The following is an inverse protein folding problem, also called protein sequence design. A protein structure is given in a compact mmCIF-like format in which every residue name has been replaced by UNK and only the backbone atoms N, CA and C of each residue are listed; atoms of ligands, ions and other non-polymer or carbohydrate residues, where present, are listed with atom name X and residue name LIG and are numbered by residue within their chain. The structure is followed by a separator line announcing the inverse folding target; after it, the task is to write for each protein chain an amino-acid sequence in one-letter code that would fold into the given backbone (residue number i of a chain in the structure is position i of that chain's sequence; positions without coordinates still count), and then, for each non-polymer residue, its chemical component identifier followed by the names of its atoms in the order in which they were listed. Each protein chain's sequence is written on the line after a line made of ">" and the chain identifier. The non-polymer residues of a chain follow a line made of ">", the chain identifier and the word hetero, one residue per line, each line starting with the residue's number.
data_IF_327906659091
#
_entry.id   IF_327906659091
#
_cell.length_a   1.000
_cell.length_b   1.000
_cell.length_c   1.000
_cell.angle_alpha   90.00
_cell.angle_beta   90.00
_cell.angle_gamma   90.00
#
_symmetry.space_group_name_H-M   'P 1'
#
loop_
_entity.id
_entity.type
_entity.pdbx_description
1 polymer ?
#
# COMPACT_ATOMS: atom_id res chain seq x y z
N UNK A 1 8.38 2.60 -27.90
CA UNK A 1 8.86 1.16 -27.28
C UNK A 1 7.61 0.64 -26.75
N UNK A 2 7.31 -0.64 -27.03
CA UNK A 2 5.62 -1.17 -26.29
C UNK A 2 6.51 -1.74 -25.10
N UNK A 3 4.77 -2.09 -24.55
CA UNK A 3 4.97 -2.63 -22.88
C UNK A 3 6.19 -3.72 -23.19
N UNK A 4 5.84 -4.73 -24.20
CA UNK A 4 6.27 -6.18 -24.47
C UNK A 4 8.09 -5.69 -24.49
N UNK A 5 8.68 -5.34 -24.89
CA UNK A 5 10.17 -4.33 -24.97
C UNK A 5 10.53 -4.09 -23.85
N UNK A 6 9.82 -3.19 -23.04
CA UNK A 6 10.37 -2.35 -21.90
C UNK A 6 10.31 -3.93 -21.05
N UNK A 7 9.20 -4.50 -20.54
CA UNK A 7 9.45 -5.52 -19.71
C UNK A 7 10.72 -6.84 -20.28
N UNK A 8 10.80 -7.18 -21.50
CA UNK A 8 11.82 -8.04 -21.78
C UNK A 8 13.00 -7.15 -21.43
N UNK A 9 13.32 -6.47 -21.72
CA UNK A 9 14.69 -5.56 -21.23
C UNK A 9 14.79 -5.42 -19.67
N UNK A 10 14.08 -5.41 -19.24
CA UNK A 10 14.00 -4.95 -17.71
C UNK A 10 13.97 -6.31 -16.75
N UNK A 11 13.46 -7.34 -17.45
CA UNK A 11 13.55 -8.72 -16.68
C UNK A 11 14.69 -9.53 -17.21
N UNK A 12 15.07 -10.32 -16.09
CA UNK A 12 16.49 -11.36 -16.74
C UNK A 12 15.93 -12.57 -16.82
N UNK A 13 14.54 -12.75 -16.28
CA UNK A 13 13.80 -14.16 -16.64
C UNK A 13 12.61 -13.93 -16.34
N UNK A 14 11.72 -15.16 -16.82
CA UNK A 14 10.33 -15.17 -17.18
C UNK A 14 9.63 -14.79 -15.51
N UNK A 15 9.88 -15.12 -14.11
CA UNK A 15 9.48 -14.85 -13.03
C UNK A 15 9.77 -13.29 -12.77
N UNK A 16 10.71 -12.51 -12.92
CA UNK A 16 11.00 -11.39 -13.01
C UNK A 16 9.79 -10.79 -13.94
N UNK A 17 10.14 -11.08 -15.28
CA UNK A 17 8.68 -10.51 -15.93
C UNK A 17 7.54 -10.22 -15.52
N UNK A 18 7.01 -11.46 -15.63
CA UNK A 18 5.69 -11.16 -14.85
C UNK A 18 5.77 -10.59 -13.54
N UNK A 19 6.61 -10.23 -13.13
CA UNK A 19 6.46 -9.71 -11.19
C UNK A 19 6.64 -8.26 -11.54
N UNK A 20 7.41 -7.98 -12.68
CA UNK A 20 7.39 -6.48 -13.43
C UNK A 20 6.27 -5.64 -14.32
N UNK A 21 5.91 -7.16 -14.87
CA UNK A 21 3.97 -7.17 -15.75
C UNK A 21 2.60 -6.56 -14.34
N UNK A 22 2.96 -6.51 -12.98
CA UNK A 22 2.29 -6.67 -12.38
C UNK A 22 2.86 -5.22 -11.33
N UNK A 23 4.04 -4.56 -11.09
CA UNK A 23 4.09 -3.56 -11.25
C UNK A 23 3.79 -2.23 -11.79
N UNK A 24 3.98 -2.82 -13.53
CA UNK A 24 3.34 -2.06 -13.93
C UNK A 24 1.72 -1.27 -14.30
N UNK A 25 0.84 -2.83 -14.05
CA UNK A 25 -0.27 -2.44 -13.54
C UNK A 25 -0.55 -1.70 -12.41
N UNK A 26 0.14 -1.82 -11.44
CA UNK A 26 -0.23 -1.06 -10.14
C UNK A 26 0.22 0.41 -10.29
N UNK A 27 0.95 0.57 -10.95
CA UNK A 27 2.00 1.91 -11.46
C UNK A 27 0.55 2.84 -12.32
N UNK A 28 0.02 1.95 -13.21
CA UNK A 28 -0.82 2.64 -13.92
C UNK A 28 -2.30 3.02 -13.42
N UNK A 29 -2.40 1.98 -12.44
CA UNK A 29 -4.09 1.98 -11.66
C UNK A 29 -3.88 3.18 -11.09
N UNK A 30 -2.49 3.34 -9.84
CA UNK A 30 -2.16 4.60 -9.34
C UNK A 30 -2.36 5.70 -9.80
N UNK A 31 -1.85 6.09 -11.10
CA UNK A 31 -1.69 7.17 -11.94
C UNK A 31 -3.09 7.42 -12.73
N UNK A 32 -4.09 6.13 -13.37
CA UNK A 32 -5.06 6.64 -13.52
C UNK A 32 -5.94 6.78 -12.60
N UNK A 33 -6.65 6.61 -11.47
CA UNK A 33 -7.67 6.61 -10.51
C UNK A 33 -7.09 7.72 -9.05
N UNK A 34 -6.00 8.30 -9.62
CA UNK A 34 -4.91 8.74 -8.55
C UNK A 34 -5.41 8.22 -7.01
N UNK A 35 -5.28 7.10 -6.63
CA UNK A 35 -5.33 6.57 -5.70
C UNK A 35 -3.95 5.50 -5.37
N UNK A 36 -3.69 6.14 -4.11
CA UNK A 36 -2.14 5.78 -3.35
C UNK A 36 -2.21 3.89 -3.66
N UNK A 37 -1.37 3.02 -3.88
CA UNK A 37 -1.53 1.72 -4.23
C UNK A 37 -0.73 1.09 -4.45
N UNK A 38 0.30 -0.16 -3.54
CA UNK A 38 1.39 -0.99 -3.15
C UNK A 38 1.21 -2.25 -3.99
N UNK A 39 2.59 -2.80 -4.65
CA UNK A 39 2.61 -4.03 -4.76
C UNK A 39 2.59 -4.90 -3.89
N UNK A 40 3.09 -6.18 -4.28
CA UNK A 40 3.61 -7.52 -3.30
C UNK A 40 4.77 -6.91 -2.61
N UNK A 41 5.16 -7.48 -1.34
CA UNK A 41 6.56 -7.68 -1.19
C UNK A 41 7.75 -8.00 -2.01
N UNK A 42 8.55 -7.48 -2.18
CA UNK A 42 9.22 -7.37 -3.19
C UNK A 42 10.86 -7.16 -2.55
N UNK A 43 11.62 -8.34 -3.02
CA UNK A 43 13.03 -8.91 -2.41
C UNK A 43 13.99 -7.50 -2.63
N UNK A 44 15.02 -7.48 -2.36
CA UNK A 44 16.04 -6.33 -2.85
C UNK A 44 16.54 -6.25 -4.35
N UNK A 45 16.13 -7.75 -4.61
CA UNK A 45 16.30 -8.34 -6.02
C UNK A 45 15.52 -7.73 -7.12
N UNK A 46 14.23 -7.83 -6.70
CA UNK A 46 12.61 -7.62 -7.23
C UNK A 46 12.54 -6.49 -6.91
N UNK A 47 13.13 -5.39 -6.18
CA UNK A 47 13.31 -4.21 -6.13
C UNK A 47 13.89 -3.24 -6.90
N UNK A 48 15.23 -3.84 -7.55
CA UNK A 48 15.97 -3.14 -8.19
C UNK A 48 15.70 -3.73 -9.62
N UNK A 49 14.95 -4.86 -9.79
CA UNK A 49 14.33 -4.81 -11.18
C UNK A 49 13.03 -3.91 -11.57
N UNK A 50 12.73 -3.61 -10.48
CA UNK A 50 11.60 -2.62 -10.44
C UNK A 50 11.86 -1.05 -10.37
N UNK A 51 12.87 -1.11 -9.99
CA UNK A 51 13.55 0.12 -10.57
C UNK A 51 13.99 0.66 -11.66
N UNK A 52 14.50 -0.58 -12.38
CA UNK A 52 15.20 -0.59 -14.13
C UNK A 52 13.90 -0.17 -14.87
N UNK A 53 12.57 -1.38 -14.46
CA UNK A 53 11.68 -0.87 -15.26
C UNK A 53 11.15 0.65 -15.42
N UNK A 54 10.71 1.19 -13.82
CA UNK A 54 10.51 2.62 -13.40
C UNK A 54 11.35 3.44 -14.07
N UNK A 55 12.71 3.50 -14.41
CA UNK A 55 13.96 3.92 -15.01
C UNK A 55 13.32 4.09 -16.39
N UNK A 56 12.94 3.24 -17.27
CA UNK A 56 12.63 2.89 -18.34
C UNK A 56 11.43 3.42 -19.18
N UNK A 57 10.43 3.71 -18.13
CA UNK A 57 9.42 4.11 -17.99
C UNK A 57 9.72 6.01 -17.70
N UNK A 58 10.82 6.34 -17.34
CA UNK A 58 10.39 7.98 -17.24
C UNK A 58 10.35 8.09 -15.65
N UNK A 59 10.06 7.35 -14.98
CA UNK A 59 9.53 7.61 -13.77
C UNK A 59 10.62 7.42 -12.46
N UNK A 60 10.64 8.93 -12.06
CA UNK A 60 11.93 8.51 -11.29
C UNK A 60 11.56 9.35 -9.55
N UNK A 61 10.31 9.31 -9.89
CA UNK A 61 9.70 10.07 -8.51
C UNK A 61 8.20 9.20 -7.96
N UNK A 62 7.68 9.53 -7.06
CA UNK A 62 5.96 9.34 -6.69
C UNK A 62 6.32 8.11 -6.26
N UNK A 63 7.09 7.33 -5.62
CA UNK A 63 6.85 5.98 -5.14
C UNK A 63 8.08 5.85 -4.47
N UNK A 64 8.14 4.84 -3.25
CA UNK A 64 8.66 4.80 -1.92
C UNK A 64 8.78 3.01 -1.87
N UNK A 65 9.94 2.34 -1.47
CA UNK A 65 9.86 1.13 -0.70
C UNK A 65 9.62 1.60 0.69
N UNK A 66 8.44 0.88 1.29
CA UNK A 66 7.76 1.07 2.68
C UNK A 66 7.70 -0.26 2.86
N UNK A 67 8.07 -0.69 4.32
CA UNK A 67 8.02 -1.78 5.05
C UNK A 67 8.80 -2.36 5.54
N UNK A 68 9.73 -2.88 6.64
CA UNK A 68 10.57 -4.21 7.11
C UNK A 68 9.98 -4.97 7.68
N UNK A 69 9.84 -6.07 6.96
CA UNK A 69 8.94 -7.38 6.81
C UNK A 69 9.53 -8.94 7.19
N UNK A 70 9.13 -9.61 8.42
CA UNK A 70 9.35 -10.63 8.07
C UNK A 70 11.07 -10.94 8.68
N UNK A 71 11.55 -10.46 8.99
CA UNK A 71 12.57 -10.62 9.06
C UNK A 71 13.89 -10.83 7.84
N UNK A 72 12.92 -10.86 6.91
CA UNK A 72 13.89 -10.75 5.22
C UNK A 72 13.92 -8.93 4.81
N UNK A 73 14.49 -8.71 3.35
CA UNK A 73 14.98 -7.21 3.38
C UNK A 73 13.38 -6.99 2.08
N UNK A 74 12.65 -7.37 2.54
CA UNK A 74 11.31 -7.33 1.90
C UNK A 74 10.56 -6.12 2.12
N UNK A 75 10.29 -5.44 1.05
CA UNK A 75 9.69 -3.84 1.17
C UNK A 75 8.61 -4.38 -0.02
N UNK A 76 7.38 -3.44 0.28
CA UNK A 76 6.54 -3.20 -0.92
C UNK A 76 6.87 -1.59 -1.46
N UNK A 77 6.42 -1.73 -2.51
CA UNK A 77 6.77 -0.54 -3.73
C UNK A 77 5.46 -0.25 -3.47
N UNK A 78 5.29 1.51 -3.10
CA UNK A 78 4.03 2.03 -2.54
C UNK A 78 4.16 3.19 -3.58
N UNK A 79 3.10 3.18 -4.47
CA UNK A 79 2.99 4.24 -5.57
C UNK A 79 2.01 5.03 -5.04
N UNK A 80 2.63 6.71 -5.14
CA UNK A 80 1.89 7.88 -4.30
C UNK A 80 1.62 8.41 -5.69
N UNK A 81 0.35 8.99 -5.53
CA UNK A 81 -0.75 10.31 -6.90
C UNK A 81 0.04 10.86 -6.78
N UNK A 82 0.04 11.95 -7.67
CA UNK A 82 0.63 13.61 -8.31
C UNK A 82 0.84 14.40 -7.08
N UNK A 83 -0.35 14.52 -6.57
CA UNK A 83 -1.09 15.55 -5.66
C UNK A 83 0.01 15.22 -4.33
N UNK A 84 0.73 14.40 -4.02
CA UNK A 84 1.93 13.67 -2.50
C UNK A 84 2.76 14.56 -2.55
N UNK A 85 3.04 15.50 -1.39
CA UNK A 85 3.67 16.78 -1.53
C UNK A 85 5.44 16.29 -1.28
N UNK A 86 5.58 15.30 -1.06
CA UNK A 86 6.71 14.29 -0.69
C UNK A 86 7.14 13.11 -1.08
N UNK A 87 7.99 12.51 -2.03
CA UNK A 87 8.00 11.34 -2.78
C UNK A 87 9.30 10.43 -1.72
N UNK A 88 9.31 10.75 -0.35
CA UNK A 88 9.91 10.19 0.21
C UNK A 88 9.72 8.86 1.30
N UNK A 89 10.27 8.63 1.92
CA UNK A 89 9.63 6.86 2.61
C UNK A 89 9.25 7.66 3.88
N UNK A 90 8.87 8.95 4.46
CA UNK A 90 8.26 9.50 5.13
C UNK A 90 6.95 9.93 4.68
N UNK A 91 6.67 9.78 2.86
CA UNK A 91 5.24 10.53 2.34
C UNK A 91 4.06 9.28 2.73
N UNK A 92 4.78 8.02 3.37
CA UNK A 92 3.51 6.77 4.06
C UNK A 92 3.56 6.78 5.07
N UNK A 93 2.22 6.65 5.41
CA UNK A 93 2.13 5.93 7.24
C UNK A 93 1.48 5.14 7.15
N UNK A 94 1.64 4.62 8.34
CA UNK A 94 0.18 3.48 8.53
C UNK A 94 -0.06 3.59 10.51
N UNK A 95 -1.47 3.31 10.10
CA UNK A 95 -2.44 4.00 11.05
C UNK A 95 -3.03 1.96 11.85
N UNK A 96 -3.01 1.67 12.92
CA UNK A 96 -3.58 0.26 13.25
C UNK A 96 -4.70 0.57 13.82
N UNK A 97 -5.70 0.18 13.69
CA UNK A 97 -6.92 0.39 14.37
C UNK A 97 -7.25 -1.25 15.18
N UNK A 98 -7.27 -1.30 16.55
CA UNK A 98 -7.79 -2.45 17.90
C UNK A 98 -9.15 -1.88 18.39
N UNK A 99 -9.81 -2.96 18.16
CA UNK A 99 -10.90 -3.10 19.17
C UNK A 99 -11.43 -4.56 20.04
N UNK A 100 -12.52 -4.44 21.10
CA UNK A 100 -12.33 -5.45 21.97
C UNK A 100 -13.54 -6.06 21.89
N UNK A 101 -13.80 -6.94 21.87
CA UNK A 101 -15.27 -7.82 22.28
C UNK A 101 -15.37 -9.18 20.98
N UNK A 102 -14.05 -9.92 20.54
CA UNK A 102 -14.40 -10.91 19.81
C UNK A 102 -15.74 -10.56 18.56
N UNK A 103 -15.69 -9.43 18.17
CA UNK A 103 -16.67 -8.81 17.38
C UNK A 103 -15.79 -8.98 15.81
N UNK A 104 -16.25 -9.16 14.66
CA UNK A 104 -15.58 -9.75 13.26
C UNK A 104 -15.99 -8.91 12.69
N UNK A 105 -14.99 -7.73 12.33
CA UNK A 105 -14.85 -6.43 11.08
C UNK A 105 -14.12 -6.95 10.19
N UNK A 106 -14.82 -6.53 8.94
CA UNK A 106 -14.57 -6.90 7.86
C UNK A 106 -13.50 -5.44 6.72
N UNK A 107 -13.03 -6.00 5.78
CA UNK A 107 -12.40 -5.06 5.06
C UNK A 107 -13.66 -3.35 4.37
N UNK A 108 -14.57 -4.16 4.20
CA UNK A 108 -16.29 -3.65 4.11
C UNK A 108 -16.30 -2.29 5.08
N UNK A 109 -16.48 -3.41 6.32
CA UNK A 109 -16.63 -2.02 7.43
C UNK A 109 -15.90 -1.14 7.97
N UNK A 110 -14.42 -1.59 7.93
CA UNK A 110 -13.60 -0.37 7.85
C UNK A 110 -13.49 0.83 6.74
N UNK A 111 -13.73 0.25 5.54
CA UNK A 111 -13.52 1.08 4.44
C UNK A 111 -14.69 1.87 4.51
N UNK A 112 -15.96 1.43 5.04
CA UNK A 112 -17.28 2.37 5.16
C UNK A 112 -17.39 3.34 6.41
N UNK A 113 -16.52 2.69 7.64
CA UNK A 113 -16.15 4.01 8.59
C UNK A 113 -15.13 4.60 8.23
N UNK A 114 -13.92 4.64 7.48
CA UNK A 114 -13.32 6.02 6.57
C UNK A 114 -14.05 6.84 6.05
N UNK A 115 -14.98 6.21 5.11
CA UNK A 115 -15.85 7.12 4.04
C UNK A 115 -16.61 8.05 4.71
N UNK A 116 -17.04 7.30 5.81
CA UNK A 116 -18.03 7.86 6.68
C UNK A 116 -17.74 9.38 7.60
N UNK A 117 -16.22 9.18 7.42
CA UNK A 117 -15.21 10.52 7.55
C UNK A 117 -15.31 11.68 6.87
N UNK A 118 -15.82 11.34 5.66
CA UNK A 118 -15.23 12.61 4.51
C UNK A 118 -14.67 12.42 3.77
N UNK A 119 -13.68 11.07 3.97
CA UNK A 119 -12.31 11.02 3.48
C UNK A 119 -12.81 10.25 1.91
N UNK A 120 -12.24 11.02 0.71
CA UNK A 120 -12.08 10.21 -0.57
C UNK A 120 -11.54 9.26 -0.78
N UNK A 121 -11.62 8.41 -1.30
CA UNK A 121 -10.67 6.61 -1.52
C UNK A 121 -9.18 7.45 -1.63
N UNK A 122 -9.10 8.31 -2.93
CA UNK A 122 -8.01 8.43 -3.28
C UNK A 122 -6.84 8.87 -1.79
N UNK A 123 -7.61 9.51 -0.70
CA UNK A 123 -6.74 9.57 0.44
C UNK A 123 -6.24 7.97 1.22
N UNK A 124 -6.92 6.81 0.97
CA UNK A 124 -6.68 6.12 1.74
C UNK A 124 -5.90 5.25 0.76
N UNK A 125 -4.53 4.38 1.12
CA UNK A 125 -4.48 3.20 0.41
C UNK A 125 -4.78 1.94 1.03
N UNK A 126 -3.72 0.91 0.89
CA UNK A 126 -4.09 -0.36 1.03
C UNK A 126 -4.98 -0.49 2.89
N UNK A 127 -6.05 -1.15 3.03
CA UNK A 127 -6.36 -1.47 4.33
C UNK A 127 -6.41 -3.06 4.69
N UNK A 128 -5.72 -3.31 5.30
CA UNK A 128 -5.01 -5.11 5.83
C UNK A 128 -5.49 -5.32 6.99
N UNK A 129 -6.51 -5.77 6.83
CA UNK A 129 -7.27 -6.36 8.13
C UNK A 129 -6.66 -7.80 8.73
N UNK A 130 -6.24 -7.92 9.82
CA UNK A 130 -5.92 -9.18 10.60
C UNK A 130 -7.07 -9.47 11.52
N UNK A 131 -6.65 -10.61 12.15
CA UNK A 131 -7.93 -11.26 13.20
C UNK A 131 -8.32 -10.23 14.32
N UNK A 132 -7.09 -9.09 14.76
CA UNK A 132 -6.94 -8.62 15.71
C UNK A 132 -7.08 -6.67 15.23
N UNK A 133 -6.37 -6.71 14.21
CA UNK A 133 -6.46 -5.00 13.69
C UNK A 133 -7.04 -4.86 12.69
N UNK A 134 -7.00 -3.56 11.76
CA UNK A 134 -6.60 -3.24 10.82
C UNK A 134 -5.59 -2.09 10.62
N UNK A 135 -5.30 -2.04 9.48
CA UNK A 135 -3.85 -1.56 9.21
C UNK A 135 -4.38 -0.97 7.96
N UNK A 136 -4.38 0.46 8.39
CA UNK A 136 -4.18 1.89 7.24
C UNK A 136 -3.21 2.02 6.71
N UNK A 137 -2.43 2.13 5.23
CA UNK A 137 -2.25 2.77 4.38
C UNK A 137 -2.21 4.14 4.15
N UNK A 138 -1.38 4.96 4.45
CA UNK A 138 -2.00 6.47 3.83
C UNK A 138 -1.43 7.34 3.83
N UNK A 139 -1.22 8.74 3.59
CA UNK A 139 -0.48 9.76 3.58
C UNK A 139 -0.12 10.24 5.28
N UNK A 140 0.50 11.08 5.69
CA UNK A 140 1.15 11.59 7.08
C UNK A 140 -0.34 12.37 7.80
N UNK A 141 -0.47 13.48 6.46
CA UNK A 141 -1.27 14.60 7.23
C UNK A 141 -3.18 13.49 7.33
N UNK A 142 -3.38 12.68 6.25
CA UNK A 142 -4.24 11.31 6.98
C UNK A 142 -4.26 10.79 7.99
N UNK A 143 -2.89 10.35 8.52
CA UNK A 143 -2.43 9.28 9.39
C UNK A 143 -3.23 10.32 10.82
N UNK A 144 -2.82 11.51 10.44
CA UNK A 144 -2.94 12.62 11.70
C UNK A 144 -4.19 12.35 12.01
N UNK A 145 -5.31 12.64 11.06
CA UNK A 145 -6.68 13.20 11.26
C UNK A 145 -7.20 11.96 11.69
N UNK A 146 -6.69 10.15 11.27
CA UNK A 146 -7.31 9.13 11.94
C UNK A 146 -6.82 8.67 13.52
N UNK A 147 -5.49 9.51 13.45
CA UNK A 147 -5.94 9.37 15.29
C UNK A 147 -6.19 10.27 16.01
N UNK A 148 -7.24 11.33 15.16
CA UNK A 148 -7.60 12.24 16.37
C UNK A 148 -9.53 12.14 16.02
N UNK A 149 -9.79 11.24 14.95
CA UNK A 149 -11.24 11.15 14.66
C UNK A 149 -11.85 9.82 13.94
N UNK A 150 -10.92 9.04 13.70
CA UNK A 150 -11.32 7.64 13.39
C UNK A 150 -11.61 6.68 14.94
N UNK A 151 -13.01 6.98 15.25
CA UNK A 151 -13.31 6.14 17.26
C UNK A 151 -14.18 5.10 16.63
N UNK A 152 -14.53 4.77 15.90
CA UNK A 152 -15.37 3.15 15.47
C UNK A 152 -15.23 3.02 14.06
N UNK A 153 -15.77 1.76 13.82
CA UNK A 153 -16.29 1.20 12.63
C UNK A 153 -17.76 0.61 13.01
N UNK A 154 -19.16 0.80 12.62
CA UNK A 154 -20.26 0.61 12.69
C UNK A 154 -20.39 0.87 14.42
N UNK A 155 -20.80 0.26 15.04
CA UNK A 155 -20.98 0.26 16.76
C UNK A 155 -20.09 -0.19 17.57
N UNK A 156 -18.71 -0.99 16.72
CA UNK A 156 -17.50 -1.15 17.28
C UNK A 156 -16.67 -0.23 17.54
N UNK A 157 -16.31 0.27 18.71
CA UNK A 157 -15.14 1.01 19.27
C UNK A 157 -13.58 0.46 18.78
N UNK A 158 -13.20 1.53 18.54
CA UNK A 158 -11.33 1.34 17.44
C UNK A 158 -10.82 1.94 18.61
N UNK A 159 -9.61 1.71 18.96
CA UNK A 159 -8.52 2.46 19.71
C UNK A 159 -7.19 2.22 18.34
N UNK A 160 -6.87 3.45 18.06
CA UNK A 160 -6.05 3.93 16.77
C UNK A 160 -4.62 4.30 17.55
N UNK A 161 -3.66 3.83 16.52
CA UNK A 161 -2.05 4.33 17.19
C UNK A 161 -1.37 4.50 15.83
N UNK A 162 -0.16 4.98 15.73
CA UNK A 162 0.60 4.80 15.07
C UNK A 162 1.52 3.93 14.22
N UNK A 163 1.61 2.92 13.61
CA UNK A 163 2.11 1.85 13.27
C UNK A 163 3.49 1.75 12.64
N UNK A 164 4.73 1.41 13.02
CA UNK A 164 5.89 1.70 12.72
C UNK A 164 5.67 1.05 11.14
N UNK A 165 6.85 0.94 10.41
CA UNK A 165 6.51 0.11 8.89
C UNK A 165 7.03 -1.47 9.06
N UNK A 166 8.15 -1.70 10.26
CA UNK A 166 8.43 -2.62 10.66
C UNK A 166 7.44 -3.89 11.16
N UNK A 167 6.57 -3.30 11.95
CA UNK A 167 5.07 -3.80 11.98
C UNK A 167 4.43 -4.12 11.67
N UNK A 168 4.01 -3.50 10.51
CA UNK A 168 3.61 -4.04 9.79
C UNK A 168 3.07 -5.30 9.16
N UNK A 169 1.74 -5.50 9.49
CA UNK A 169 1.34 -7.19 8.99
C UNK A 169 0.79 -7.42 8.13
N UNK A 170 0.84 -8.48 6.85
CA UNK A 170 0.15 -8.65 5.78
C UNK A 170 -0.70 -10.14 5.69
N UNK A 171 -1.74 -10.05 5.78
CA UNK A 171 -2.72 -11.02 6.06
C UNK A 171 -2.04 -12.14 4.36
N UNK A 172 -2.23 -13.47 4.27
CA UNK A 172 -1.92 -14.14 3.04
C UNK A 172 -3.33 -13.33 2.17
N UNK A 173 -4.65 -13.48 3.00
CA UNK A 173 -5.49 -13.07 1.87
C UNK A 173 -5.83 -11.82 1.56
N UNK A 174 -4.95 -10.74 2.02
CA UNK A 174 -4.69 -9.41 1.29
C UNK A 174 -3.87 -9.76 0.17
N UNK A 175 -2.88 -10.31 0.40
CA UNK A 175 -1.91 -10.50 -0.58
C UNK A 175 -2.71 -10.87 -2.39
N UNK A 176 -3.59 -11.47 -1.91
CA UNK A 176 -4.37 -12.16 -3.01
C UNK A 176 -5.45 -11.03 -3.82
N UNK A 177 -5.49 -10.15 -2.71
CA UNK A 177 -6.64 -8.97 -3.38
C UNK A 177 -5.60 -7.71 -3.95
N UNK A 178 -4.67 -8.08 -3.76
CA UNK A 178 -3.25 -6.78 -4.41
C UNK A 178 -3.30 -7.47 -5.90
N UNK A 179 -3.38 -8.82 -5.70
CA UNK A 179 -2.96 -9.19 -7.64
C UNK A 179 -4.01 -9.29 -8.57
N UNK A 180 -5.20 -8.65 -7.69
CA UNK A 180 -6.34 -8.82 -8.74
C UNK A 180 -6.96 -7.02 -8.71
#
# INVERSE_FOLDING_TARGET
>A
MDRRELLDRAAQDEDERLLLGRVWDKWEQCRLRSIPTATDFLSPQEQAAAQRLLGALGVHDGYVFFGGYDGAERQRLFFLPDWAETPDADAVAAVAATWYGGEHLTHRDFLGSLMGLGLTRGTIGDILVTEDRCQVLTLPKTAEFLLSAWESAGRVRLKTALLPPEELEIPAQACRELRD
#
